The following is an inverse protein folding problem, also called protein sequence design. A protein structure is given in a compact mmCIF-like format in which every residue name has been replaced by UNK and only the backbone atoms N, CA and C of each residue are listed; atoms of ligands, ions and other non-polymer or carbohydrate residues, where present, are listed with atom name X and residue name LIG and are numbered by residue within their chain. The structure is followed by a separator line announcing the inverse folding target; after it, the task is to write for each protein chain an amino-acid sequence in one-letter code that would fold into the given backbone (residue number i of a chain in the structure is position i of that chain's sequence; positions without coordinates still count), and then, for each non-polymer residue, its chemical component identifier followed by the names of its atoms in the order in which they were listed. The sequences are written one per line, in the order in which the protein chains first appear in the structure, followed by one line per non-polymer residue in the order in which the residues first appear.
data_IF_769235483368
#
_entry.id   IF_769235483368
#
_cell.length_a   1.000
_cell.length_b   1.000
_cell.length_c   1.000
_cell.angle_alpha   90.00
_cell.angle_beta   90.00
_cell.angle_gamma   90.00
#
_symmetry.space_group_name_H-M   'P 1'
#
loop_
_entity.id
_entity.type
_entity.pdbx_description
1 polymer ?
#
# COMPACT_ATOMS: atom_id res chain seq x y z
N UNK A 1 -14.93 3.71 30.66
CA UNK A 1 -13.65 3.14 30.50
C UNK A 1 -13.44 2.47 29.50
N UNK A 2 -11.86 3.01 28.76
CA UNK A 2 -11.77 2.26 27.37
C UNK A 2 -11.08 1.16 27.58
N UNK A 3 -11.46 -0.06 26.78
CA UNK A 3 -10.59 -1.00 26.70
C UNK A 3 -9.58 -1.01 26.37
N UNK A 4 -7.92 -1.32 26.43
CA UNK A 4 -6.88 -1.07 25.99
C UNK A 4 -7.10 -2.25 24.71
N UNK A 5 -6.37 -2.04 23.62
CA UNK A 5 -6.20 -2.84 22.53
C UNK A 5 -5.55 -4.40 23.24
N UNK A 6 -5.49 -5.35 22.76
CA UNK A 6 -4.35 -6.53 23.17
C UNK A 6 -3.14 -6.27 23.05
N UNK A 7 -2.43 -6.46 23.96
CA UNK A 7 -0.71 -5.71 23.76
C UNK A 7 -0.17 -6.72 22.32
N UNK A 8 -0.85 -7.99 21.94
CA UNK A 8 -0.39 -9.29 21.13
C UNK A 8 -0.99 -8.39 19.37
N UNK A 9 -1.91 -7.63 19.91
CA UNK A 9 -1.90 -6.86 18.57
C UNK A 9 -1.10 -6.55 17.84
N UNK A 10 -0.44 -7.09 16.09
CA UNK A 10 0.15 -6.30 15.53
C UNK A 10 -0.78 -5.62 13.79
N UNK A 11 0.02 -4.35 13.48
CA UNK A 11 -0.82 -3.80 12.69
C UNK A 11 -0.13 -4.94 10.98
N UNK A 12 -0.96 -5.51 10.23
CA UNK A 12 -1.04 -6.19 9.37
C UNK A 12 -0.73 -5.45 7.94
N UNK A 13 -1.19 -4.21 7.65
CA UNK A 13 -0.72 -3.71 6.43
C UNK A 13 -1.50 -2.26 6.47
N UNK A 14 -0.65 -1.34 5.38
CA UNK A 14 -1.23 0.12 5.64
C UNK A 14 -2.01 0.24 4.19
N UNK A 15 -2.38 1.48 3.76
CA UNK A 15 -2.88 2.14 2.54
C UNK A 15 -2.30 2.96 2.19
N UNK A 16 -1.87 3.33 1.01
CA UNK A 16 -0.95 4.60 0.81
C UNK A 16 -1.57 5.01 -0.29
N UNK A 17 -2.02 6.42 0.12
CA UNK A 17 -2.60 7.69 -1.14
C UNK A 17 -1.44 8.08 -2.25
N UNK A 18 -1.25 7.79 -2.99
CA UNK A 18 -0.16 8.02 -4.32
C UNK A 18 -0.81 8.56 -5.46
N UNK A 19 0.00 10.40 -5.62
CA UNK A 19 -0.49 10.48 -7.06
C UNK A 19 -0.16 10.08 -8.00
N UNK A 20 0.29 8.64 -8.41
CA UNK A 20 0.83 8.17 -9.79
C UNK A 20 1.26 6.42 -9.08
N UNK A 21 0.29 5.89 -9.74
CA UNK A 21 0.04 4.37 -9.00
C UNK A 21 1.36 3.51 -9.92
N UNK A 22 1.91 4.09 -11.20
CA UNK A 22 2.95 2.98 -11.90
C UNK A 22 4.15 3.65 -11.41
N UNK A 23 4.43 4.78 -11.02
CA UNK A 23 5.69 5.76 -10.12
C UNK A 23 5.79 5.13 -9.36
N UNK A 24 4.51 5.12 -8.43
CA UNK A 24 5.26 4.30 -7.01
C UNK A 24 4.81 2.72 -7.21
N UNK A 25 4.40 1.77 -8.00
CA UNK A 25 5.20 0.38 -8.30
C UNK A 25 6.24 0.69 -9.08
N UNK A 26 6.99 1.24 -9.27
CA UNK A 26 8.57 1.36 -9.83
C UNK A 26 9.32 1.53 -9.21
N UNK A 27 8.79 2.36 -7.71
CA UNK A 27 9.78 2.44 -6.33
C UNK A 27 9.45 0.92 -6.12
N UNK A 28 8.08 0.87 -5.47
CA UNK A 28 7.89 -0.47 -4.31
C UNK A 28 8.40 -1.81 -4.92
N UNK A 29 7.80 -2.01 -6.01
CA UNK A 29 8.43 -3.36 -6.73
C UNK A 29 9.71 -3.20 -7.29
N UNK A 30 10.09 -2.53 -7.97
CA UNK A 30 11.57 -2.28 -9.10
C UNK A 30 12.50 -1.70 -7.92
N UNK A 31 12.28 -0.99 -7.05
CA UNK A 31 13.84 -0.55 -6.27
C UNK A 31 14.13 -0.90 -4.94
N UNK A 32 12.79 -1.66 -4.20
CA UNK A 32 12.54 -2.26 -3.01
C UNK A 32 12.16 -3.66 -3.13
N UNK A 33 11.99 -4.28 -4.50
CA UNK A 33 11.90 -5.63 -4.46
C UNK A 33 10.41 -6.55 -3.77
N UNK A 34 9.15 -5.44 -3.71
CA UNK A 34 7.98 -6.07 -3.32
C UNK A 34 7.16 -6.33 -4.80
N UNK A 35 6.40 -7.71 -4.40
CA UNK A 35 6.01 -8.59 -5.74
C UNK A 35 4.17 -8.01 -5.65
N UNK A 36 3.87 -7.68 -7.13
CA UNK A 36 2.45 -7.31 -7.27
C UNK A 36 1.49 -8.54 -6.35
N UNK A 37 0.47 -8.08 -6.13
CA UNK A 37 -0.07 -9.24 -5.58
C UNK A 37 -1.10 -9.53 -6.02
N UNK A 38 -2.21 -8.03 -6.79
CA UNK A 38 -3.35 -7.80 -6.83
C UNK A 38 -3.08 -6.72 -7.75
N UNK A 39 -3.92 -6.39 -8.79
CA UNK A 39 -4.83 -4.51 -9.00
C UNK A 39 -6.25 -4.93 -8.86
N UNK A 40 -6.67 -3.74 -8.67
CA UNK A 40 -7.83 -3.03 -8.79
C UNK A 40 -8.07 -1.70 -10.09
N UNK A 41 -8.24 -2.18 -11.51
CA UNK A 41 -7.83 -1.72 -12.47
C UNK A 41 -6.81 -1.23 -12.71
N UNK A 42 -6.70 0.30 -12.68
CA UNK A 42 -5.88 1.56 -13.09
C UNK A 42 -5.38 2.27 -11.79
N UNK A 43 -6.80 1.93 -10.67
CA UNK A 43 -6.84 3.24 -9.13
C UNK A 43 -6.41 2.80 -8.14
N UNK A 44 -5.60 1.08 -8.05
CA UNK A 44 -5.04 0.82 -6.73
C UNK A 44 -4.41 -0.33 -6.82
N UNK A 45 -3.01 -0.92 -6.49
CA UNK A 45 -2.43 -2.14 -6.57
C UNK A 45 -1.91 -2.91 -4.75
N UNK A 46 -1.96 -3.89 -4.65
CA UNK A 46 -1.39 -4.30 -4.04
C UNK A 46 -0.44 -5.27 -3.74
N UNK A 47 0.48 -5.61 -2.91
CA UNK A 47 2.02 -5.29 -3.33
C UNK A 47 2.62 -6.40 -1.76
N UNK A 48 3.53 -7.22 -1.77
CA UNK A 48 3.66 -8.16 -0.38
C UNK A 48 5.21 -8.25 -0.33
N UNK A 49 5.69 -8.70 0.25
CA UNK A 49 7.21 -9.77 -0.32
C UNK A 49 7.03 -10.91 0.90
N UNK A 50 7.45 -11.95 0.45
CA UNK A 50 7.25 -13.01 1.26
C UNK A 50 6.24 -14.01 0.67
N UNK A 51 5.34 -13.45 -0.23
CA UNK A 51 4.09 -14.42 -0.47
C UNK A 51 2.85 -14.22 0.76
N UNK A 52 3.02 -13.10 1.23
CA UNK A 52 2.15 -12.38 2.41
C UNK A 52 0.80 -11.82 1.17
N UNK A 53 -0.86 -11.82 1.75
CA UNK A 53 -1.45 -11.06 0.86
C UNK A 53 -1.71 -9.83 0.50
N UNK A 54 -1.04 -9.05 1.45
CA UNK A 54 -0.55 -7.75 0.74
C UNK A 54 -0.04 -6.89 2.23
N UNK A 55 1.26 -6.41 2.19
CA UNK A 55 1.46 -5.38 3.00
C UNK A 55 1.10 -4.24 2.91
N UNK A 56 1.21 -3.70 1.95
CA UNK A 56 1.07 -1.99 1.55
C UNK A 56 -0.24 -2.11 0.33
N UNK A 57 -1.00 -1.39 0.19
CA UNK A 57 -2.29 -1.15 -0.21
C UNK A 57 -1.66 0.24 -1.04
N UNK A 58 -1.75 0.45 -2.40
CA UNK A 58 -0.92 1.62 -3.07
C UNK A 58 -2.36 2.20 -4.14
N UNK A 59 -3.38 3.28 -3.59
CA UNK A 59 -3.87 4.07 -4.34
C UNK A 59 -3.82 5.22 -4.75
N UNK A 60 -4.47 5.66 -5.65
CA UNK A 60 -5.19 7.22 -6.42
C UNK A 60 -6.19 7.67 -5.88
N UNK A 61 -6.93 7.08 -5.08
CA UNK A 61 -8.31 7.37 -4.62
C UNK A 61 -8.16 9.07 -3.95
N UNK A 62 -8.59 10.10 -4.21
CA UNK A 62 -8.38 11.50 -3.82
C UNK A 62 -6.46 12.43 -3.76
N UNK A 63 -5.87 11.83 -4.31
CA UNK A 63 -5.26 12.04 -4.39
C UNK A 63 -4.21 12.18 -5.97
N UNK A 64 -4.65 11.15 -7.35
CA UNK A 64 -4.76 11.59 -8.48
C UNK A 64 -4.09 12.47 -8.71
N UNK A 65 -2.47 12.71 -8.97
CA UNK A 65 -2.31 14.01 -9.93
C UNK A 65 -1.68 15.08 -8.79
N UNK A 66 -1.92 14.56 -7.55
CA UNK A 66 -1.48 15.45 -6.71
C UNK A 66 0.26 15.94 -6.55
N UNK A 67 0.45 16.90 -6.27
CA UNK A 67 1.91 17.42 -5.80
C UNK A 67 2.21 17.65 -5.09
N UNK A 68 3.82 17.66 -4.33
CA UNK A 68 4.09 17.38 -3.05
C UNK A 68 3.62 18.92 -2.29
N UNK A 69 3.77 19.17 -1.28
CA UNK A 69 3.69 20.22 -0.43
C UNK A 69 4.95 21.50 -0.70
#
# INVERSE_FOLDING_TARGET
MTTPIHPGVSIGHVHLKVADLERALGFYCGVLGFQLMQRYGTQAAFISAGGYHHHIGLNTWESLGGSPP
#
